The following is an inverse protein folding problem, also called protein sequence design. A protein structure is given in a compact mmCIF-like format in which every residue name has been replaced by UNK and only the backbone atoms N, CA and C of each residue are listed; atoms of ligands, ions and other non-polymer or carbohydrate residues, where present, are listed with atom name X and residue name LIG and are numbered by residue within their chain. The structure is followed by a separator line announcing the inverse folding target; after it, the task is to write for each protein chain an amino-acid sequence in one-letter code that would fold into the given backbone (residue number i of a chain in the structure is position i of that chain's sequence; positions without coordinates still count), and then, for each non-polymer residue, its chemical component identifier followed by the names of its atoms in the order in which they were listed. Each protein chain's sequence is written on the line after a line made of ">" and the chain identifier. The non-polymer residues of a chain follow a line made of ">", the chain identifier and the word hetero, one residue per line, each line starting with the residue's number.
data_IF_893274462922
#
_entry.id   IF_893274462922
#
_cell.length_a   1.000
_cell.length_b   1.000
_cell.length_c   1.000
_cell.angle_alpha   90.00
_cell.angle_beta   90.00
_cell.angle_gamma   90.00
#
_symmetry.space_group_name_H-M   'P 1'
#
loop_
_entity.id
_entity.type
_entity.pdbx_description
1 polymer ?
#
# COMPACT_ATOMS: atom_id res chain seq x y z
N UNK A 1 -5.14 31.57 -0.38
CA UNK A 1 -6.04 30.47 -0.31
C UNK A 1 -5.76 30.13 -1.63
N UNK A 2 -5.32 28.32 -1.50
CA UNK A 2 -5.94 27.49 -2.71
C UNK A 2 -5.67 26.14 -1.70
N UNK A 3 -6.74 25.62 -1.12
CA UNK A 3 -6.57 23.99 -0.34
C UNK A 3 -6.56 23.00 -1.78
N UNK A 4 -4.88 22.69 -2.23
CA UNK A 4 -5.13 21.39 -2.79
C UNK A 4 -5.29 19.91 -1.92
N UNK A 5 -6.44 19.99 -2.01
CA UNK A 5 -6.51 18.29 -1.21
C UNK A 5 -6.07 17.43 -2.31
N UNK A 6 -5.04 16.27 -2.17
CA UNK A 6 -4.77 15.30 -2.89
C UNK A 6 -5.93 14.43 -2.53
N UNK A 7 -6.87 13.95 -3.33
CA UNK A 7 -7.84 12.60 -3.49
C UNK A 7 -7.41 11.95 -4.04
N UNK A 8 -7.86 10.50 -3.74
CA UNK A 8 -7.57 9.33 -4.45
C UNK A 8 -9.07 9.07 -5.08
N UNK A 9 -8.73 9.66 -6.66
CA UNK A 9 -9.81 9.10 -7.56
C UNK A 9 -9.84 7.67 -7.98
N UNK A 10 -10.95 6.88 -8.06
CA UNK A 10 -11.08 6.00 -8.29
C UNK A 10 -11.51 5.96 -9.80
N UNK A 11 -10.92 5.43 -10.78
CA UNK A 11 -11.15 5.27 -11.96
C UNK A 11 -12.70 4.93 -12.49
N UNK A 12 -13.12 5.03 -13.48
CA UNK A 12 -14.23 3.89 -14.00
C UNK A 12 -14.31 2.98 -13.98
N UNK A 13 -14.93 1.77 -14.40
CA UNK A 13 -14.62 0.43 -14.22
C UNK A 13 -14.86 0.61 -16.14
N UNK A 14 -13.98 -0.20 -16.69
CA UNK A 14 -13.70 -0.55 -18.35
C UNK A 14 -15.23 -1.83 -18.31
N UNK A 15 -15.85 -1.86 -18.97
CA UNK A 15 -16.48 -2.98 -19.26
C UNK A 15 -15.65 -2.78 -21.04
N UNK A 16 -15.28 -4.46 -20.56
CA UNK A 16 -14.20 -5.51 -21.56
C UNK A 16 -15.25 -5.93 -22.17
N UNK A 17 -15.32 -5.42 -23.25
CA UNK A 17 -15.95 -6.09 -25.08
C UNK A 17 -15.21 -7.37 -25.52
N UNK A 18 -15.45 -8.62 -25.42
CA UNK A 18 -14.66 -9.67 -25.61
C UNK A 18 -14.67 -9.73 -27.29
N UNK A 19 -13.97 -8.95 -27.97
CA UNK A 19 -13.89 -9.18 -29.70
C UNK A 19 -12.48 -9.31 -30.18
N UNK A 20 -11.85 -10.62 -30.07
CA UNK A 20 -10.38 -10.71 -30.40
C UNK A 20 -10.58 -11.94 -31.48
N UNK A 21 -10.42 -12.08 -32.42
CA UNK A 21 -10.18 -13.22 -33.79
C UNK A 21 -8.83 -13.52 -33.91
N UNK A 22 -8.70 -14.92 -33.36
CA UNK A 22 -7.08 -15.44 -33.73
C UNK A 22 -7.75 -17.23 -33.87
N UNK A 23 -8.14 -17.76 -34.84
CA UNK A 23 -8.80 -19.11 -35.17
C UNK A 23 -7.17 -20.06 -34.90
N UNK A 24 -5.94 -19.74 -34.61
CA UNK A 24 -5.08 -20.77 -34.32
C UNK A 24 -5.16 -21.03 -33.01
N UNK A 25 -5.36 -20.18 -31.81
CA UNK A 25 -5.19 -20.60 -30.17
C UNK A 25 -6.13 -21.48 -29.95
N UNK A 26 -7.41 -22.25 -30.34
CA UNK A 26 -8.66 -23.08 -30.08
C UNK A 26 -7.91 -24.77 -29.60
N UNK A 27 -6.97 -24.63 -30.17
CA UNK A 27 -6.44 -25.90 -29.50
C UNK A 27 -6.14 -25.90 -28.05
N UNK A 28 -5.94 -24.75 -27.19
CA UNK A 28 -5.44 -25.03 -25.89
C UNK A 28 -6.80 -24.49 -25.57
N UNK A 29 -8.05 -24.48 -25.76
CA UNK A 29 -9.04 -23.93 -25.06
C UNK A 29 -10.03 -24.91 -24.91
N UNK A 30 -9.68 -26.18 -25.44
CA UNK A 30 -10.64 -27.75 -25.35
C UNK A 30 -10.28 -28.12 -23.63
N UNK A 31 -9.34 -27.65 -23.17
CA UNK A 31 -8.65 -28.24 -21.75
C UNK A 31 -9.30 -26.89 -20.63
N UNK A 32 -9.92 -25.93 -21.16
CA UNK A 32 -10.00 -24.75 -20.25
C UNK A 32 -11.44 -24.95 -19.67
N UNK A 33 -11.91 -26.10 -19.67
CA UNK A 33 -13.50 -25.75 -19.15
C UNK A 33 -13.38 -26.72 -17.94
N UNK A 34 -12.15 -26.60 -17.25
CA UNK A 34 -11.36 -27.49 -15.85
C UNK A 34 -12.11 -26.11 -14.61
N UNK A 35 -12.90 -26.47 -13.93
CA UNK A 35 -13.21 -26.20 -13.02
C UNK A 35 -11.55 -25.36 -12.48
N UNK A 36 -11.85 -24.88 -11.02
CA UNK A 36 -11.10 -24.19 -10.04
C UNK A 36 -10.26 -25.23 -9.75
N UNK A 37 -8.67 -25.05 -9.83
CA UNK A 37 -7.81 -26.06 -9.21
C UNK A 37 -8.18 -26.67 -7.93
N UNK A 38 -8.01 -27.73 -7.60
CA UNK A 38 -8.08 -28.49 -6.16
C UNK A 38 -7.37 -27.78 -5.10
N UNK A 39 -8.28 -27.56 -4.13
CA UNK A 39 -8.39 -26.76 -2.92
C UNK A 39 -8.28 -25.00 -2.97
N UNK A 40 -8.73 -24.81 -4.62
CA UNK A 40 -8.98 -23.10 -4.53
C UNK A 40 -10.61 -22.68 -4.47
N UNK A 41 -11.12 -21.84 -3.77
CA UNK A 41 -12.41 -21.11 -3.36
C UNK A 41 -13.08 -21.10 -4.44
N UNK A 42 -14.42 -21.30 -4.18
CA UNK A 42 -15.27 -20.67 -5.26
C UNK A 42 -15.19 -18.78 -5.22
N UNK A 43 -15.11 -18.26 -4.63
CA UNK A 43 -15.01 -17.14 -3.75
C UNK A 43 -14.42 -16.76 -2.75
N UNK A 44 -13.59 -16.01 -2.63
CA UNK A 44 -12.88 -15.38 -1.14
C UNK A 44 -14.02 -14.13 -1.02
N UNK A 45 -14.89 -14.58 -0.04
CA UNK A 45 -15.78 -14.18 0.76
C UNK A 45 -15.59 -13.06 2.30
N UNK A 46 -14.79 -12.05 2.47
CA UNK A 46 -13.91 -11.35 3.31
C UNK A 46 -13.68 -9.89 3.00
N UNK A 47 -13.43 -8.87 3.80
CA UNK A 47 -13.63 -7.55 4.04
C UNK A 47 -12.51 -7.21 2.78
N UNK A 48 -11.26 -7.94 2.68
CA UNK A 48 -10.40 -7.81 1.33
C UNK A 48 -10.72 -7.59 0.01
N UNK A 49 -11.85 -8.33 0.01
CA UNK A 49 -12.74 -8.57 -1.59
C UNK A 49 -13.62 -7.53 -1.86
N UNK A 50 -13.18 -6.23 -1.85
CA UNK A 50 -13.35 -4.79 -2.14
C UNK A 50 -13.49 -4.54 -3.89
N UNK A 51 -14.23 -3.77 -4.01
CA UNK A 51 -14.48 -2.52 -5.54
C UNK A 51 -13.79 -1.19 -5.41
N UNK A 52 -13.59 -0.56 -5.69
CA UNK A 52 -13.41 1.03 -5.25
C UNK A 52 -14.47 1.90 -5.22
N UNK A 53 -15.52 1.15 -6.17
CA UNK A 53 -16.77 2.32 -5.89
C UNK A 53 -17.49 1.74 -4.32
N UNK A 54 -16.99 1.14 -3.25
CA UNK A 54 -17.90 0.36 -2.26
C UNK A 54 -17.05 2.01 -1.32
N UNK A 55 -16.08 2.22 -1.81
CA UNK A 55 -15.24 3.21 -0.67
C UNK A 55 -15.95 4.79 -1.37
N UNK A 56 -17.01 5.19 -0.55
CA UNK A 56 -17.98 6.69 -1.07
C UNK A 56 -17.57 8.13 -0.73
N UNK A 57 -16.65 7.83 0.66
CA UNK A 57 -16.36 8.89 1.30
C UNK A 57 -14.79 8.99 1.92
N UNK A 58 -14.10 9.71 1.76
CA UNK A 58 -12.40 9.37 2.58
C UNK A 58 -13.08 9.34 3.79
N UNK A 59 -13.35 9.51 4.66
CA UNK A 59 -13.64 8.67 5.97
C UNK A 59 -13.75 7.27 6.06
N UNK A 60 -14.18 6.69 4.88
CA UNK A 60 -14.02 5.26 5.34
C UNK A 60 -12.73 4.83 5.09
N UNK A 61 -11.71 5.15 4.15
CA UNK A 61 -10.53 4.81 4.43
C UNK A 61 -9.63 6.12 4.96
N UNK A 62 -9.99 6.94 5.11
CA UNK A 62 -8.94 8.24 5.70
C UNK A 62 -9.08 8.48 7.35
N UNK A 63 -8.05 7.88 8.21
CA UNK A 63 -8.42 8.77 9.49
C UNK A 63 -7.94 9.98 9.54
N UNK A 64 -8.06 11.42 9.77
CA UNK A 64 -7.39 12.55 10.11
C UNK A 64 -7.18 13.14 11.27
N UNK A 65 -6.16 13.08 11.55
CA UNK A 65 -4.96 13.51 13.05
C UNK A 65 -6.22 14.34 13.38
N UNK A 66 -6.60 14.57 14.59
CA UNK A 66 -6.77 15.61 15.34
C UNK A 66 -5.77 16.86 15.80
N UNK A 67 -6.43 17.86 16.66
CA UNK A 67 -5.60 18.71 17.18
C UNK A 67 -4.50 17.91 18.47
N UNK A 68 -5.67 17.24 18.99
CA UNK A 68 -5.16 16.48 20.09
C UNK A 68 -3.74 15.30 20.06
N UNK A 69 -4.26 14.24 18.55
CA UNK A 69 -3.45 13.77 18.18
C UNK A 69 -2.20 13.86 17.25
N UNK A 70 -2.41 15.34 16.99
CA UNK A 70 -1.34 16.23 16.58
C UNK A 70 -0.39 16.60 17.59
N UNK A 71 -1.06 17.35 19.36
CA UNK A 71 0.21 17.59 20.03
C UNK A 71 0.15 16.02 20.68
N UNK A 72 -0.31 14.54 20.64
CA UNK A 72 0.46 14.06 21.74
C UNK A 72 1.56 13.26 20.69
N UNK A 73 1.23 13.19 19.46
CA UNK A 73 2.40 12.65 18.32
C UNK A 73 4.03 13.50 18.60
N UNK A 74 3.67 14.71 18.87
CA UNK A 74 4.71 16.06 19.21
C UNK A 74 5.70 15.23 20.46
N UNK A 75 4.22 15.51 21.30
CA UNK A 75 4.70 14.70 22.59
C UNK A 75 5.20 13.46 22.80
N UNK A 76 5.22 12.59 22.12
CA UNK A 76 5.96 11.56 22.02
C UNK A 76 7.12 11.25 21.53
N UNK A 77 7.25 11.95 20.27
CA UNK A 77 8.35 12.92 19.54
C UNK A 77 9.15 13.24 20.69
N UNK A 78 8.53 14.42 21.13
CA UNK A 78 10.31 14.93 22.38
C UNK A 78 10.40 13.99 23.24
N UNK A 79 9.62 13.33 23.90
CA UNK A 79 10.10 11.87 24.75
C UNK A 79 11.19 10.94 24.22
N UNK A 80 10.75 10.62 23.09
CA UNK A 80 11.67 9.50 22.11
C UNK A 80 13.07 10.12 22.28
N UNK A 81 13.12 11.48 21.64
CA UNK A 81 14.72 12.19 21.77
C UNK A 81 14.87 12.53 22.69
N UNK A 82 14.40 12.36 23.91
CA UNK A 82 14.82 12.71 25.04
C UNK A 82 16.22 11.83 25.57
N UNK A 83 15.17 9.88 25.05
CA UNK A 83 16.16 9.19 25.55
C UNK A 83 17.54 8.92 24.70
N UNK A 84 17.54 9.37 24.05
CA UNK A 84 18.74 9.66 22.63
C UNK A 84 19.20 8.49 22.34
N UNK A 85 18.02 7.34 21.71
CA UNK A 85 18.51 6.43 20.99
C UNK A 85 17.78 6.68 19.81
N UNK A 86 18.70 6.07 18.68
CA UNK A 86 18.62 5.72 17.29
C UNK A 86 17.15 5.69 16.73
N UNK A 87 16.76 6.03 15.66
CA UNK A 87 15.96 5.73 14.94
C UNK A 87 14.93 4.07 14.94
N UNK A 88 15.95 3.35 14.51
CA UNK A 88 15.75 2.36 14.58
C UNK A 88 15.45 1.54 15.77
N UNK A 89 15.52 1.78 16.80
CA UNK A 89 14.83 1.31 18.20
C UNK A 89 13.40 1.85 18.45
N UNK A 90 12.90 3.04 17.98
CA UNK A 90 11.18 3.45 18.19
C UNK A 90 10.32 1.92 18.48
N UNK A 91 10.02 1.94 18.96
CA UNK A 91 8.68 0.93 19.57
C UNK A 91 7.80 1.66 20.14
N UNK A 92 6.44 0.81 20.45
CA UNK A 92 5.49 1.44 21.28
C UNK A 92 5.77 1.77 22.45
N UNK A 93 6.88 1.28 23.09
CA UNK A 93 7.13 1.51 24.25
C UNK A 93 7.63 2.53 24.69
N UNK A 94 8.36 3.18 23.40
CA UNK A 94 9.06 4.19 23.61
C UNK A 94 8.86 5.36 23.28
N UNK A 95 7.75 5.40 22.40
CA UNK A 95 7.16 6.03 21.36
C UNK A 95 5.26 6.40 22.16
N UNK A 96 4.91 6.91 23.07
CA UNK A 96 3.78 6.37 24.21
C UNK A 96 2.65 7.66 23.02
N UNK A 97 1.50 6.64 22.89
CA UNK A 97 0.15 7.39 22.26
C UNK A 97 -0.49 6.71 23.06
N UNK A 98 -1.35 6.96 24.09
CA UNK A 98 -2.28 6.35 25.07
C UNK A 98 -3.74 6.83 24.37
N UNK A 99 -3.91 7.47 23.68
CA UNK A 99 -5.04 7.78 22.98
C UNK A 99 -5.17 7.43 21.18
N UNK A 100 -4.49 8.45 20.95
CA UNK A 100 -4.18 8.19 19.39
C UNK A 100 -4.24 6.32 19.18
N UNK A 101 -2.87 5.79 19.77
CA UNK A 101 -3.34 4.18 19.30
C UNK A 101 -3.87 3.55 19.71
N UNK A 102 -5.04 3.51 20.30
CA UNK A 102 -6.28 3.28 19.76
C UNK A 102 -6.81 2.99 18.57
N UNK A 103 -6.40 4.87 18.25
CA UNK A 103 -7.17 4.47 16.54
C UNK A 103 -6.17 4.01 15.49
N UNK A 104 -5.38 4.05 15.74
CA UNK A 104 -3.71 3.70 14.96
C UNK A 104 -3.84 1.94 15.04
N UNK A 105 -4.60 1.53 16.41
CA UNK A 105 -4.80 -0.54 16.57
C UNK A 105 -6.00 -0.51 15.68
N UNK A 106 -7.51 0.19 15.77
CA UNK A 106 -8.51 -0.10 14.83
C UNK A 106 -7.61 0.03 13.28
N UNK A 107 -6.92 0.95 12.43
CA UNK A 107 -6.22 0.79 10.81
C UNK A 107 -5.01 -0.27 11.65
N UNK A 108 -4.55 -0.86 11.92
CA UNK A 108 -4.04 -2.11 12.59
C UNK A 108 -4.53 -3.44 11.87
N UNK A 109 -5.90 -3.27 12.55
CA UNK A 109 -6.73 -4.09 12.10
C UNK A 109 -7.45 -4.09 11.08
N UNK A 110 -7.64 -2.90 10.40
CA UNK A 110 -8.31 -2.68 8.90
C UNK A 110 -7.15 -3.56 7.89
N UNK A 111 -6.42 -3.18 8.13
CA UNK A 111 -4.81 -3.23 7.16
C UNK A 111 -4.73 -4.92 6.99
N UNK A 112 -4.72 -5.44 8.40
CA UNK A 112 -4.37 -7.34 8.29
C UNK A 112 -5.66 -8.05 8.27
N UNK A 113 -6.66 -7.84 8.58
CA UNK A 113 -7.96 -8.29 8.95
C UNK A 113 -9.13 -7.80 8.06
N UNK A 114 -9.28 -6.46 7.59
CA UNK A 114 -10.24 -5.22 7.00
C UNK A 114 -10.15 -5.53 5.86
N UNK A 115 -10.26 -4.13 4.98
CA UNK A 115 -10.14 -3.94 3.63
C UNK A 115 -8.38 -3.69 3.31
N UNK A 116 -7.05 -4.09 4.19
CA UNK A 116 -6.42 -4.58 3.54
C UNK A 116 -5.58 -2.93 3.50
N UNK A 117 -5.66 -1.94 3.81
CA UNK A 117 -5.14 -0.87 3.72
C UNK A 117 -6.00 0.83 4.90
N UNK A 118 -5.18 1.56 4.52
CA UNK A 118 -5.58 2.70 5.74
C UNK A 118 -4.81 4.25 5.23
N UNK A 119 -5.23 5.16 5.03
CA UNK A 119 -4.54 6.24 5.05
C UNK A 119 -4.53 7.68 6.17
N UNK A 120 -3.79 7.79 7.36
CA UNK A 120 -3.30 9.01 8.18
C UNK A 120 -3.18 10.40 7.33
N UNK A 121 -3.67 10.98 7.41
CA UNK A 121 -3.53 12.56 7.51
C UNK A 121 -3.61 13.84 8.44
N UNK A 122 -2.71 14.67 8.07
CA UNK A 122 -3.09 15.97 9.37
C UNK A 122 -1.19 16.26 9.15
N UNK A 123 -0.51 15.14 9.15
CA UNK A 123 0.60 16.01 9.10
C UNK A 123 1.21 17.36 8.52
N UNK A 124 1.71 17.94 9.16
CA UNK A 124 2.47 19.18 8.38
C UNK A 124 3.83 18.99 8.10
N UNK A 125 4.01 18.27 6.70
CA UNK A 125 6.14 18.37 6.61
C UNK A 125 6.87 19.63 6.94
N UNK A 126 6.32 21.11 6.80
CA UNK A 126 6.97 22.23 7.46
C UNK A 126 7.00 22.43 8.48
N UNK A 127 6.50 21.90 9.56
CA UNK A 127 6.70 22.29 10.96
C UNK A 127 8.43 21.19 11.65
N UNK A 128 8.47 20.47 10.94
CA UNK A 128 9.59 19.37 11.28
C UNK A 128 10.80 19.47 10.41
N UNK A 129 11.80 18.95 11.38
CA UNK A 129 13.16 18.37 10.22
C UNK A 129 12.92 17.23 9.59
N UNK A 130 13.69 16.61 8.68
CA UNK A 130 13.66 15.96 8.03
C UNK A 130 13.62 14.55 8.99
N UNK A 131 14.61 14.90 10.00
CA UNK A 131 14.30 13.78 10.58
C UNK A 131 13.36 13.64 11.40
N UNK A 132 12.89 14.64 12.31
CA UNK A 132 11.87 14.33 12.74
C UNK A 132 10.98 13.79 12.27
N UNK A 133 10.37 14.34 11.25
CA UNK A 133 9.18 13.38 10.17
C UNK A 133 10.01 12.47 9.99
N UNK A 134 11.00 11.50 10.08
CA UNK A 134 11.44 10.10 9.69
C UNK A 134 10.67 9.70 11.37
N UNK A 135 11.21 9.80 12.45
CA UNK A 135 10.36 9.65 13.91
C UNK A 135 9.34 9.59 14.17
N UNK A 136 8.84 10.47 13.69
CA UNK A 136 6.99 10.60 13.47
C UNK A 136 6.52 9.56 13.00
N UNK A 137 7.04 9.15 11.60
CA UNK A 137 6.80 8.29 10.57
C UNK A 137 6.65 6.69 11.61
N UNK A 138 7.82 6.80 11.82
CA UNK A 138 8.59 5.29 12.68
C UNK A 138 7.63 4.89 13.66
N UNK A 139 7.59 6.49 14.34
CA UNK A 139 6.45 5.98 15.85
C UNK A 139 5.24 5.26 15.54
N UNK A 140 4.68 6.22 14.46
CA UNK A 140 3.05 5.71 14.38
C UNK A 140 3.30 4.73 13.66
N UNK A 141 3.82 4.25 12.49
CA UNK A 141 4.24 3.14 11.92
C UNK A 141 4.29 1.93 12.94
N UNK A 142 4.85 1.99 14.41
CA UNK A 142 4.89 1.02 15.20
C UNK A 142 3.79 0.51 15.67
N UNK A 143 2.64 1.20 15.40
CA UNK A 143 0.75 0.77 16.34
C UNK A 143 0.70 0.09 15.34
N UNK A 144 0.96 -0.46 13.99
CA UNK A 144 0.31 -0.80 12.53
C UNK A 144 1.24 -2.55 12.12
N UNK A 145 2.56 -2.22 12.29
CA UNK A 145 3.55 -3.25 11.96
C UNK A 145 4.70 -2.71 13.29
N UNK A 146 5.27 -3.90 13.42
CA UNK A 146 5.95 -4.97 14.59
C UNK A 146 7.91 -4.65 13.85
N UNK A 147 7.82 -4.95 12.89
CA UNK A 147 9.01 -4.90 12.51
C UNK A 147 9.23 -4.21 10.68
N UNK A 148 10.46 -3.77 10.52
CA UNK A 148 10.93 -3.31 9.41
C UNK A 148 11.54 -4.32 8.21
N UNK A 149 11.05 -4.25 6.98
CA UNK A 149 11.26 -4.93 5.96
C UNK A 149 13.03 -4.38 5.35
N UNK A 150 13.89 -4.81 5.18
CA UNK A 150 14.97 -4.51 4.73
C UNK A 150 15.03 -4.24 3.04
N UNK A 151 15.31 -3.27 2.29
CA UNK A 151 14.38 -2.89 1.30
C UNK A 151 15.75 -2.72 0.31
N UNK A 152 17.14 -2.82 0.59
CA UNK A 152 18.48 -2.85 0.09
C UNK A 152 19.36 -3.81 0.35
N UNK A 153 20.55 -3.98 -0.68
CA UNK A 153 21.67 -4.75 -0.12
C UNK A 153 22.27 -4.39 0.75
N UNK A 154 22.67 -2.93 1.27
CA UNK A 154 22.62 -1.78 2.19
C UNK A 154 21.97 -2.09 3.60
N UNK A 155 21.37 -2.87 3.51
CA UNK A 155 20.51 -2.96 5.13
C UNK A 155 19.45 -1.78 4.78
N UNK A 156 19.56 -0.95 4.66
CA UNK A 156 18.19 -0.15 4.24
C UNK A 156 16.85 0.11 4.60
N UNK A 157 16.19 0.33 5.46
CA UNK A 157 14.89 0.37 6.13
C UNK A 157 13.68 1.25 5.50
N UNK A 158 14.14 2.27 5.50
CA UNK A 158 13.75 3.21 4.74
C UNK A 158 14.32 3.84 3.74
N UNK A 159 13.73 3.88 2.48
CA UNK A 159 14.32 4.42 1.23
C UNK A 159 13.04 5.53 1.08
N UNK A 160 14.12 6.56 0.43
CA UNK A 160 13.47 7.68 -0.64
C UNK A 160 12.95 7.22 -1.85
N UNK A 161 11.71 7.46 -2.05
CA UNK A 161 11.18 7.98 -3.35
C UNK A 161 11.25 9.11 -3.90
N UNK A 162 11.88 9.39 -5.07
CA UNK A 162 12.16 11.08 -5.26
C UNK A 162 12.58 10.61 -6.99
N UNK A 163 11.96 11.54 -7.59
CA UNK A 163 12.37 11.53 -8.42
C UNK A 163 13.98 12.38 -9.17
N UNK A 164 14.86 10.83 -9.43
CA UNK A 164 16.07 11.55 -9.60
C UNK A 164 17.02 11.23 -11.34
N UNK A 165 17.00 12.48 -12.13
CA UNK A 165 17.19 12.15 -13.36
C UNK A 165 18.95 12.32 -13.82
N UNK A 166 19.40 12.52 -12.22
CA UNK A 166 21.20 12.54 -12.27
C UNK A 166 21.86 11.85 -13.42
N UNK A 167 20.87 10.45 -13.55
CA UNK A 167 21.77 9.34 -14.24
C UNK A 167 21.04 8.32 -15.18
N UNK A 168 20.70 7.77 -16.36
CA UNK A 168 19.79 7.05 -16.91
C UNK A 168 19.34 5.91 -16.09
N UNK A 169 20.39 5.14 -15.33
CA UNK A 169 20.39 4.13 -14.39
C UNK A 169 19.19 4.64 -13.24
N UNK A 170 19.80 5.69 -12.85
CA UNK A 170 18.41 6.23 -11.16
C UNK A 170 17.03 6.32 -12.22
N UNK A 171 16.74 7.56 -13.63
CA UNK A 171 15.42 7.33 -13.70
C UNK A 171 14.92 6.47 -14.38
N UNK A 172 15.79 5.24 -14.91
CA UNK A 172 14.90 4.31 -15.19
C UNK A 172 14.48 3.21 -13.74
N UNK A 173 15.22 3.41 -12.48
CA UNK A 173 14.72 3.16 -11.46
C UNK A 173 13.27 3.14 -10.55
N UNK A 174 12.13 2.52 -10.52
CA UNK A 174 11.20 2.14 -10.16
C UNK A 174 11.08 3.92 -9.04
N UNK A 175 11.84 3.49 -7.64
CA UNK A 175 11.82 4.44 -6.80
C UNK A 175 12.39 5.96 -7.43
N UNK A 176 12.75 6.15 -8.09
CA UNK A 176 13.89 7.17 -9.00
C UNK A 176 12.70 8.21 -10.35
N UNK A 177 12.10 6.94 -10.83
CA UNK A 177 11.39 7.61 -12.14
C UNK A 177 10.27 8.19 -12.16
N UNK A 178 9.79 8.89 -13.26
CA UNK A 178 8.80 9.82 -13.23
C UNK A 178 7.29 8.58 -13.83
N UNK A 179 7.71 7.80 -14.43
CA UNK A 179 7.36 6.85 -14.90
C UNK A 179 6.08 6.12 -14.16
N UNK A 180 4.92 5.28 -14.74
CA UNK A 180 3.88 4.72 -14.25
C UNK A 180 4.35 3.37 -14.01
N UNK A 181 4.04 2.60 -12.86
CA UNK A 181 4.35 1.67 -12.46
C UNK A 181 3.61 1.27 -12.48
N UNK A 182 3.70 -0.65 -12.44
CA UNK A 182 2.36 -1.36 -13.26
C UNK A 182 2.43 -2.19 -11.79
N UNK A 183 0.94 -2.74 -11.25
CA UNK A 183 0.48 -3.41 -10.61
C UNK A 183 1.40 -4.06 -10.11
N UNK A 184 2.02 -4.31 -8.62
CA UNK A 184 2.34 -5.64 -8.08
C UNK A 184 2.77 -5.65 -6.77
N UNK A 185 3.07 -6.73 -6.06
CA UNK A 185 3.42 -6.83 -4.51
C UNK A 185 4.50 -6.25 -4.15
N UNK A 186 4.71 -6.31 -2.71
CA UNK A 186 6.49 -6.52 -2.30
C UNK A 186 6.36 -7.37 -2.01
N UNK A 187 7.74 -8.18 -2.00
CA UNK A 187 8.19 -9.28 -1.76
C UNK A 187 8.85 -9.38 -0.82
N UNK A 188 9.17 -8.38 -0.47
CA UNK A 188 9.86 -8.24 1.13
C UNK A 188 8.98 -8.09 2.34
N UNK A 189 7.74 -8.25 2.28
CA UNK A 189 7.04 -8.17 3.45
C UNK A 189 5.61 -8.25 3.40
N UNK A 190 4.97 -8.01 4.79
CA UNK A 190 3.43 -8.01 4.98
C UNK A 190 2.85 -7.08 4.03
N UNK A 191 3.36 -5.96 4.43
CA UNK A 191 2.47 -4.59 4.71
C UNK A 191 3.54 -3.46 3.98
N UNK A 192 3.30 -2.67 3.08
CA UNK A 192 4.03 -1.42 2.60
C UNK A 192 3.53 -0.33 3.05
N UNK A 193 4.05 0.55 3.59
CA UNK A 193 3.78 1.92 3.67
C UNK A 193 5.22 3.07 3.65
N UNK A 194 4.29 4.52 3.38
CA UNK A 194 5.18 5.53 2.74
C UNK A 194 4.64 6.56 3.65
N UNK A 195 5.54 7.67 3.78
CA UNK A 195 5.19 8.54 3.87
C UNK A 195 5.44 9.96 2.90
N UNK A 196 4.48 10.68 2.73
CA UNK A 196 4.33 11.74 1.79
C UNK A 196 4.54 13.26 2.55
N UNK A 197 6.48 13.51 2.18
CA UNK A 197 6.94 14.71 2.61
C UNK A 197 6.77 15.77 1.55
N UNK A 198 6.25 15.66 0.23
CA UNK A 198 6.13 16.62 -0.88
C UNK A 198 4.92 15.49 -2.17
N UNK A 199 4.04 16.39 -2.46
CA UNK A 199 3.43 15.87 -3.16
C UNK A 199 3.65 16.15 -4.84
N UNK A 200 3.68 15.12 -5.89
CA UNK A 200 4.00 15.69 -7.18
C UNK A 200 3.08 16.62 -7.69
N UNK A 201 3.46 17.77 -8.57
CA UNK A 201 2.95 18.85 -9.08
C UNK A 201 1.65 18.89 -10.34
N UNK A 202 2.22 17.58 -10.51
CA UNK A 202 0.75 16.88 -11.45
C UNK A 202 1.05 15.48 -11.69
N UNK A 203 0.26 14.44 -11.65
CA UNK A 203 0.31 13.34 -11.28
C UNK A 203 0.60 12.38 -10.30
N UNK A 204 1.61 11.36 -9.79
CA UNK A 204 1.56 10.85 -8.45
C UNK A 204 -0.05 10.14 -8.11
N UNK A 205 -0.20 9.63 -8.66
CA UNK A 205 -1.82 8.94 -8.15
C UNK A 205 -0.66 7.78 -7.82
N UNK A 206 -1.44 7.10 -6.68
CA UNK A 206 -1.34 5.95 -6.10
C UNK A 206 -2.83 5.35 -6.72
N UNK A 207 -2.70 3.97 -6.99
CA UNK A 207 -3.81 3.41 -7.41
C UNK A 207 -3.16 1.54 -6.26
N UNK A 208 -4.93 1.82 -5.80
CA UNK A 208 -4.54 0.33 -5.03
C UNK A 208 -5.92 -0.63 -5.66
N UNK A 209 -5.65 -2.13 -5.93
CA UNK A 209 -6.21 -3.38 -6.18
C UNK A 209 -6.61 -3.85 -5.24
N UNK A 210 -7.69 -4.79 -4.53
CA UNK A 210 -8.05 -5.78 -4.16
C UNK A 210 -7.32 -7.15 -4.73
N UNK A 211 -6.52 -8.05 -4.71
CA UNK A 211 -6.24 -8.90 -4.93
C UNK A 211 -7.48 -10.22 -5.12
N UNK A 212 -8.21 -9.93 -3.97
CA UNK A 212 -9.24 -10.63 -3.82
C UNK A 212 -10.55 -10.55 -4.70
N UNK A 213 -10.96 -9.18 -4.66
CA UNK A 213 -11.47 -9.40 -5.88
C UNK A 213 -11.45 -9.85 -7.36
N UNK A 214 -10.16 -9.67 -7.56
CA UNK A 214 -9.18 -9.98 -8.95
C UNK A 214 -9.29 -11.21 -8.81
N UNK A 215 -9.16 -11.91 -7.64
CA UNK A 215 -9.41 -13.60 -7.85
C UNK A 215 -10.61 -13.97 -8.11
N UNK A 216 -11.79 -13.25 -7.49
CA UNK A 216 -13.37 -13.79 -7.65
C UNK A 216 -13.47 -13.28 -9.01
N UNK A 217 -13.52 -12.31 -9.58
CA UNK A 217 -13.52 -11.80 -11.11
C UNK A 217 -12.79 -13.18 -11.63
N UNK A 218 -11.52 -13.34 -11.54
CA UNK A 218 -10.71 -15.12 -12.51
C UNK A 218 -11.55 -16.12 -12.26
N UNK A 219 -12.06 -16.35 -10.84
CA UNK A 219 -12.98 -17.42 -10.69
C UNK A 219 -14.32 -17.64 -11.02
N UNK A 220 -14.72 -16.94 -11.69
CA UNK A 220 -15.91 -16.70 -11.63
C UNK A 220 -15.81 -16.90 -13.66
N UNK A 221 -15.27 -15.90 -14.24
CA UNK A 221 -14.54 -15.94 -15.48
C UNK A 221 -14.06 -16.18 -16.09
N UNK A 222 -12.91 -17.09 -15.99
CA UNK A 222 -11.47 -17.23 -16.29
C UNK A 222 -11.00 -18.55 -15.12
N UNK A 223 -11.54 -19.62 -14.54
CA UNK A 223 -10.60 -20.59 -13.55
C UNK A 223 -9.66 -20.72 -14.42
N UNK A 224 -9.27 -20.83 -15.93
CA UNK A 224 -8.10 -21.30 -16.72
C UNK A 224 -6.75 -20.72 -16.15
N UNK A 225 -7.34 -19.32 -16.24
CA UNK A 225 -5.74 -18.76 -15.34
C UNK A 225 -5.28 -18.72 -13.89
N UNK A 226 -6.51 -19.07 -13.20
CA UNK A 226 -6.18 -19.51 -12.25
C UNK A 226 -5.24 -20.54 -11.83
N UNK A 227 -5.26 -21.48 -13.27
CA UNK A 227 -4.87 -23.03 -13.08
C UNK A 227 -3.28 -22.33 -13.14
N UNK A 228 -3.24 -21.66 -14.09
CA UNK A 228 -1.80 -21.28 -14.26
C UNK A 228 -1.26 -20.40 -13.80
N UNK A 229 -1.91 -19.19 -12.78
CA UNK A 229 -1.06 -18.86 -12.04
C UNK A 229 -0.69 -19.52 -10.90
N UNK A 230 -1.38 -20.72 -10.16
CA UNK A 230 -1.82 -21.40 -9.12
C UNK A 230 0.08 -22.29 -9.67
N UNK A 231 0.69 -22.44 -10.53
CA UNK A 231 1.56 -22.78 -10.95
C UNK A 231 3.13 -22.89 -9.71
N UNK A 232 4.26 -23.55 -9.75
CA UNK A 232 5.46 -23.46 -9.09
C UNK A 232 6.27 -23.03 -9.91
N UNK A 233 6.34 -22.66 -10.86
CA UNK A 233 7.46 -23.00 -12.38
C UNK A 233 7.75 -21.24 -13.02
N UNK A 234 7.25 -20.08 -12.15
CA UNK A 234 7.00 -18.77 -12.34
C UNK A 234 9.05 -18.27 -12.27
N UNK A 235 9.41 -17.81 -13.55
CA UNK A 235 10.43 -17.39 -13.42
C UNK A 235 11.40 -16.41 -12.35
N UNK A 236 10.29 -15.86 -11.69
CA UNK A 236 10.66 -14.60 -10.93
C UNK A 236 9.88 -15.13 -9.41
N UNK A 237 10.85 -15.56 -8.70
CA UNK A 237 11.05 -16.05 -6.91
C UNK A 237 11.96 -15.38 -6.33
#
# INVERSE_FOLDING_TARGET
>A
MASLKPGLKIGPSLAVSAAFAATDYMAHFADALAGLPEGFPEALDGPMAWTGAQFTQPSDYVYTLSNSDLQETENALWYFKALGLDGDFISRDNFPLPNLGLQLNKICRDVHHGKGFGLIRGLNPQKYSTEDLALLYLGIQSYIANRHGRQDRKGNMLVHIVADNSSKLKAGHHRHSTTSITFHNEEAGDIISWFTRSAAAVGGKCIIASAYTIYNVLAESRPDLIDTLARCDWPFA
#
